data_IF_873474164891
#
_entry.id   IF_873474164891
#
_cell.length_a   1.000
_cell.length_b   1.000
_cell.length_c   1.000
_cell.angle_alpha   90.00
_cell.angle_beta   90.00
_cell.angle_gamma   90.00
#
_symmetry.space_group_name_H-M   'P 1'
#
loop_
_entity.id
_entity.type
_entity.pdbx_description
1 polymer ?
#
# COMPACT_ATOMS: atom_id res chain seq x y z
N UNK A 1 21.93 0.97 -11.16
CA UNK A 1 21.22 0.58 -10.14
C UNK A 1 20.18 -0.29 -10.50
N UNK A 2 19.50 -1.26 -9.78
CA UNK A 2 18.33 -1.92 -9.81
C UNK A 2 17.74 -1.90 -8.61
N UNK A 3 16.42 -1.66 -8.49
CA UNK A 3 15.38 -1.61 -7.39
C UNK A 3 14.72 -1.98 -7.24
N UNK A 4 14.97 -3.32 -6.06
CA UNK A 4 13.64 -4.30 -6.01
C UNK A 4 12.36 -4.19 -5.22
N UNK A 5 11.63 -3.39 -5.84
CA UNK A 5 10.45 -3.09 -5.34
C UNK A 5 9.42 -4.09 -5.23
N UNK A 6 8.59 -4.53 -4.75
CA UNK A 6 7.67 -5.53 -3.80
C UNK A 6 6.15 -4.96 -4.87
N UNK A 7 6.07 -3.35 -4.77
CA UNK A 7 4.67 -3.20 -5.51
C UNK A 7 4.94 -2.54 -6.95
N UNK A 8 4.54 -2.36 -7.63
CA UNK A 8 4.14 -1.62 -9.16
C UNK A 8 3.47 -0.35 -8.97
N UNK A 9 3.89 0.90 -9.63
CA UNK A 9 2.96 2.00 -9.89
C UNK A 9 1.74 1.41 -10.50
N UNK A 10 0.56 2.03 -10.11
CA UNK A 10 -0.66 2.08 -10.71
C UNK A 10 -1.26 0.72 -10.18
N UNK A 11 -0.40 0.05 -9.34
CA UNK A 11 -1.05 -1.36 -8.61
C UNK A 11 -1.93 -0.73 -7.16
N UNK A 12 -3.15 -1.35 -7.91
CA UNK A 12 -4.29 -1.63 -6.16
C UNK A 12 -3.63 -2.33 -5.60
N UNK A 13 -3.37 -1.70 -3.91
CA UNK A 13 -3.16 -2.48 -2.76
C UNK A 13 -4.25 -2.15 -1.43
N UNK A 14 -3.47 -2.58 -0.39
CA UNK A 14 -4.65 -2.86 0.89
C UNK A 14 -3.78 -2.20 1.79
N UNK A 15 -4.05 -1.50 2.97
CA UNK A 15 -3.46 -1.38 4.31
C UNK A 15 -3.91 -2.87 5.36
N UNK A 16 -2.98 -2.98 5.25
CA UNK A 16 -3.26 -4.79 6.69
C UNK A 16 -3.76 -3.82 7.35
N UNK A 17 -3.11 -2.97 8.56
CA UNK A 17 -3.70 -1.97 9.54
C UNK A 17 -5.52 -1.62 9.01
N UNK A 18 -6.07 -1.29 7.96
CA UNK A 18 -7.22 -0.43 7.56
C UNK A 18 -8.55 -1.40 7.09
N UNK A 19 -9.25 -1.33 8.89
CA UNK A 19 -10.64 -1.78 9.01
C UNK A 19 -11.35 -2.22 7.41
N UNK A 20 -11.45 -1.02 6.89
CA UNK A 20 -12.23 -0.46 5.79
C UNK A 20 -11.93 -1.62 4.41
N UNK A 21 -10.69 -2.03 4.50
CA UNK A 21 -10.20 -2.36 3.65
C UNK A 21 -10.00 -1.47 2.16
N UNK A 22 -10.16 -0.45 2.34
CA UNK A 22 -10.41 0.90 1.17
C UNK A 22 -9.38 0.85 0.18
N UNK A 23 -9.79 0.12 -1.42
CA UNK A 23 -8.37 0.24 -2.64
C UNK A 23 -7.79 1.26 -2.43
N UNK A 24 -6.36 0.99 -2.63
CA UNK A 24 -5.27 2.27 -2.82
C UNK A 24 -4.17 2.29 -4.11
N UNK A 25 -4.43 3.33 -4.87
CA UNK A 25 -3.41 2.90 -5.51
C UNK A 25 -1.72 3.52 -5.65
N UNK A 26 -1.16 2.33 -5.82
CA UNK A 26 0.60 3.24 -5.57
C UNK A 26 1.13 4.47 -6.47
N UNK A 27 1.35 5.49 -6.35
CA UNK A 27 1.76 6.51 -7.10
C UNK A 27 3.00 6.98 -7.38
N UNK A 28 3.54 6.88 -6.38
CA UNK A 28 5.08 6.69 -6.37
C UNK A 28 6.01 5.76 -5.09
N UNK A 29 7.04 4.83 -5.50
CA UNK A 29 8.01 4.26 -5.11
C UNK A 29 9.24 6.12 -4.90
N UNK A 30 9.18 5.59 -3.10
CA UNK A 30 10.23 6.65 -3.20
C UNK A 30 11.53 5.85 -2.21
N UNK A 31 13.18 6.11 -3.11
CA UNK A 31 13.84 5.50 -2.17
C UNK A 31 14.59 5.94 -0.77
N UNK A 32 14.39 5.83 -0.04
CA UNK A 32 14.69 6.22 1.55
C UNK A 32 16.11 5.43 2.12
N UNK A 33 16.50 6.01 3.39
CA UNK A 33 18.07 5.16 3.97
C UNK A 33 17.39 3.95 4.48
N UNK A 34 16.63 3.84 4.56
CA UNK A 34 16.20 2.35 5.55
C UNK A 34 15.06 1.52 4.52
N UNK A 35 14.66 1.98 2.96
CA UNK A 35 14.35 1.51 2.30
C UNK A 35 12.97 1.92 1.33
N UNK A 36 12.16 0.99 1.04
CA UNK A 36 10.99 2.07 -0.20
C UNK A 36 9.77 2.01 0.50
N UNK A 37 9.80 3.55 0.26
CA UNK A 37 8.29 3.81 0.60
C UNK A 37 7.26 4.13 -0.31
N UNK A 38 6.34 3.93 -0.47
CA UNK A 38 5.36 3.92 -1.33
C UNK A 38 3.84 4.96 -1.09
N UNK A 39 4.24 5.75 -2.02
CA UNK A 39 2.94 6.91 -2.04
C UNK A 39 1.70 5.78 -2.60
N UNK A 40 0.40 5.72 -1.50
CA UNK A 40 -0.59 5.34 -2.19
C UNK A 40 -1.70 6.37 -2.22
N UNK A 41 -2.61 6.43 -2.89
CA UNK A 41 -4.01 6.91 -3.14
C UNK A 41 -5.15 6.61 -2.93
N UNK A 42 -6.02 7.01 -2.00
CA UNK A 42 -7.23 6.67 -2.20
C UNK A 42 -8.42 7.73 -2.22
N UNK A 43 -8.92 7.90 -3.40
CA UNK A 43 -10.11 9.18 -3.22
C UNK A 43 -8.55 10.71 -4.18
N UNK A 44 -8.97 11.29 -2.70
CA UNK A 44 -8.31 12.52 -2.73
C UNK A 44 -7.18 12.11 -1.32
N UNK A 45 -7.17 11.30 -0.84
CA UNK A 45 -6.44 11.34 0.13
C UNK A 45 -4.88 10.43 -0.24
N UNK A 46 -3.57 10.66 -0.09
CA UNK A 46 -2.52 10.22 -0.09
C UNK A 46 -1.71 10.32 1.20
N UNK A 47 -1.15 9.10 1.44
CA UNK A 47 -0.11 8.54 2.67
C UNK A 47 1.25 7.74 1.82
N UNK A 48 1.88 7.24 2.81
CA UNK A 48 3.67 6.86 2.37
C UNK A 48 3.32 5.44 3.77
N UNK A 49 3.68 4.43 2.91
CA UNK A 49 3.64 3.39 3.31
C UNK A 49 4.96 2.08 3.18
N UNK A 50 5.53 1.21 4.30
CA UNK A 50 6.62 0.59 3.58
C UNK A 50 5.53 -0.52 2.72
N UNK A 51 6.60 -1.75 2.47
CA UNK A 51 5.57 -2.72 1.94
C UNK A 51 5.35 -3.58 2.50
N UNK A 52 6.21 -4.01 4.51
CA UNK A 52 4.79 -5.10 4.86
C UNK A 52 3.91 -4.17 5.82
N UNK A 53 3.51 -2.69 5.20
CA UNK A 53 2.36 -2.38 5.79
C UNK A 53 0.66 -2.30 4.82
N UNK A 54 1.64 -3.04 3.49
CA UNK A 54 0.58 -3.10 2.39
C UNK A 54 0.61 -4.71 2.14
N UNK A 55 -0.82 -5.03 0.92
CA UNK A 55 -1.12 -6.11 0.58
C UNK A 55 -1.71 -6.14 -0.91
N UNK A 56 -1.79 -6.94 -1.36
CA UNK A 56 -1.94 -6.83 -2.73
C UNK A 56 -3.75 -7.39 -2.89
N UNK A 57 -3.88 -8.05 -2.21
CA UNK A 57 -5.34 -8.87 -1.91
C UNK A 57 -5.75 -8.57 -0.34
N UNK A 58 -6.96 -7.63 -0.23
CA UNK A 58 -7.92 -7.47 0.49
C UNK A 58 -8.11 -8.26 1.81
N UNK A 59 -8.08 -8.38 3.37
CA UNK A 59 -8.39 -8.94 3.56
C UNK A 59 -9.82 -9.00 4.40
N UNK A 60 -10.56 -9.80 4.02
CA UNK A 60 -12.20 -9.70 3.80
C UNK A 60 -12.35 -10.39 5.51
N UNK A 61 -11.50 -11.29 6.63
CA UNK A 61 -11.65 -11.29 7.53
C UNK A 61 -11.68 -9.29 8.50
N UNK A 62 -10.92 -8.92 8.32
CA UNK A 62 -10.74 -7.68 9.10
C UNK A 62 -11.99 -7.02 8.65
N UNK A 63 -12.82 -6.95 7.73
CA UNK A 63 -13.92 -6.17 7.33
C UNK A 63 -15.29 -6.93 7.45
N UNK A 64 -14.90 -7.87 8.00
CA UNK A 64 -16.38 -8.57 8.91
C UNK A 64 -16.28 -8.81 10.21
N UNK A 65 -17.04 -7.37 10.53
CA UNK A 65 -17.19 -7.35 11.92
C UNK A 65 -18.43 -8.44 12.04
N UNK A 66 -18.33 -9.24 13.29
CA UNK A 66 -19.49 -10.49 13.76
C UNK A 66 -21.09 -9.47 14.49
#
# INVERSE_FOLDING_TARGET
MKIDNAFGLKQTVYLKTDKDQLPRLITAIKICPDGLLYEVISGITSSYHYDFELSDAPDVMLSSTN
#
